data_IF_372483286288
#
_entry.id   IF_372483286288
#
_cell.length_a   1.000
_cell.length_b   1.000
_cell.length_c   1.000
_cell.angle_alpha   90.00
_cell.angle_beta   90.00
_cell.angle_gamma   90.00
#
_symmetry.space_group_name_H-M   'P 1'
#
loop_
_entity.id
_entity.type
_entity.pdbx_description
1 polymer ?
#
# COMPACT_ATOMS: atom_id res chain seq x y z
N UNK A 1 -12.57 17.69 5.63
CA UNK A 1 -13.53 16.88 4.15
C UNK A 1 -12.71 15.56 4.29
N UNK A 2 -13.76 14.54 4.43
CA UNK A 2 -13.70 13.03 4.05
C UNK A 2 -13.44 12.36 2.22
N UNK A 3 -12.37 11.95 2.64
CA UNK A 3 -12.45 11.77 0.76
C UNK A 3 -13.51 10.72 0.39
N UNK A 4 -13.67 10.83 -0.80
CA UNK A 4 -14.63 10.14 -1.73
C UNK A 4 -14.23 8.79 -2.14
N UNK A 5 -15.04 7.47 -2.39
CA UNK A 5 -14.72 6.37 -3.03
C UNK A 5 -13.65 6.45 -4.29
N UNK A 6 -14.17 8.17 -5.52
CA UNK A 6 -13.01 7.96 -6.31
C UNK A 6 -11.56 8.63 -5.85
N UNK A 7 -11.46 8.95 -4.83
CA UNK A 7 -9.84 9.61 -4.35
C UNK A 7 -9.05 8.49 -3.37
N UNK A 8 -9.81 7.59 -2.98
CA UNK A 8 -9.13 6.44 -2.34
C UNK A 8 -8.96 4.98 -3.51
N UNK A 9 -7.28 4.97 -3.81
CA UNK A 9 -6.68 3.69 -4.30
C UNK A 9 -7.00 2.74 -3.64
N UNK A 10 -7.32 0.98 -3.40
CA UNK A 10 -7.99 0.56 -3.16
C UNK A 10 -6.89 -0.82 -3.51
N UNK A 11 -6.06 -1.61 -3.09
CA UNK A 11 -5.52 -2.22 -3.80
C UNK A 11 -5.24 -3.44 -2.99
N UNK A 12 -4.95 -5.02 -3.63
CA UNK A 12 -4.96 -6.25 -3.38
C UNK A 12 -3.25 -6.29 -2.67
N UNK A 13 -3.87 -7.01 -1.28
CA UNK A 13 -2.21 -6.74 -0.32
C UNK A 13 -2.33 -5.31 0.24
N UNK A 14 -3.39 -4.37 0.49
CA UNK A 14 -3.52 -3.39 1.52
C UNK A 14 -3.34 -3.94 2.98
N UNK A 15 -2.92 -3.66 4.19
CA UNK A 15 -3.00 -4.48 5.27
C UNK A 15 -4.57 -3.50 5.95
N UNK A 16 -4.70 -2.34 5.56
CA UNK A 16 -6.13 -2.38 6.12
C UNK A 16 -7.22 -2.86 5.85
N UNK A 17 -7.41 -3.27 5.11
CA UNK A 17 -8.42 -4.60 4.11
C UNK A 17 -8.74 -5.64 5.16
N UNK A 18 -9.77 -5.76 5.20
CA UNK A 18 -10.82 -6.58 6.27
C UNK A 18 -10.65 -8.30 5.16
N UNK A 19 -10.28 -9.27 5.29
CA UNK A 19 -9.80 -10.29 5.07
C UNK A 19 -11.21 -10.62 4.32
N UNK A 20 -12.53 -10.76 5.22
CA UNK A 20 -13.98 -10.60 4.26
C UNK A 20 -13.90 -10.52 2.90
N UNK A 21 -13.74 -9.46 2.85
CA UNK A 21 -13.44 -8.53 1.77
C UNK A 21 -12.37 -8.95 0.53
N UNK A 22 -11.24 -9.35 0.72
CA UNK A 22 -10.94 -10.67 -0.23
C UNK A 22 -11.66 -12.28 -0.46
N UNK A 23 -11.84 -12.44 0.73
CA UNK A 23 -12.63 -13.96 0.49
C UNK A 23 -13.87 -13.66 -0.43
N UNK A 24 -14.91 -12.70 -0.12
CA UNK A 24 -16.05 -11.88 -0.76
C UNK A 24 -15.42 -12.20 -2.37
N UNK A 25 -14.43 -11.38 -2.48
CA UNK A 25 -13.83 -11.22 -3.91
C UNK A 25 -13.38 -12.43 -4.67
N UNK A 26 -12.94 -13.28 -3.94
CA UNK A 26 -12.41 -14.72 -4.40
C UNK A 26 -13.54 -15.54 -4.89
N UNK A 27 -14.80 -15.39 -3.99
CA UNK A 27 -15.68 -16.55 -3.80
C UNK A 27 -16.94 -16.01 -5.40
N UNK A 28 -16.57 -14.58 -5.21
CA UNK A 28 -17.53 -14.07 -6.42
C UNK A 28 -16.70 -13.91 -7.98
N UNK A 29 -15.38 -13.86 -7.56
CA UNK A 29 -14.93 -13.51 -9.05
C UNK A 29 -14.35 -15.17 -9.45
N UNK A 30 -13.90 -15.99 -8.65
CA UNK A 30 -13.64 -17.37 -9.13
C UNK A 30 -14.41 -18.50 -9.28
N UNK A 31 -15.38 -18.13 -8.61
CA UNK A 31 -16.87 -18.81 -9.29
C UNK A 31 -16.46 -20.51 -7.94
N UNK A 32 -15.71 -21.02 -7.37
CA UNK A 32 -15.52 -21.87 -6.89
C UNK A 32 -16.66 -22.98 -6.79
N UNK A 33 -16.68 -24.37 -7.09
CA UNK A 33 -17.93 -25.30 -7.47
C UNK A 33 -18.49 -24.75 -5.56
N UNK A 34 -20.10 -25.51 -5.89
CA UNK A 34 -21.17 -25.16 -4.94
C UNK A 34 -20.54 -25.91 -3.31
N UNK A 35 -19.92 -26.69 -3.25
CA UNK A 35 -19.11 -27.66 -2.16
C UNK A 35 -18.05 -27.27 -2.03
N UNK A 36 -17.12 -26.46 -2.18
CA UNK A 36 -16.79 -25.66 -1.96
C UNK A 36 -16.62 -24.28 -1.20
N UNK A 37 -17.79 -23.40 -1.82
CA UNK A 37 -18.33 -22.29 -1.42
C UNK A 37 -19.01 -22.82 -0.47
N UNK A 38 -20.16 -23.79 -0.23
CA UNK A 38 -20.47 -24.26 0.75
C UNK A 38 -19.96 -24.52 2.97
N UNK A 39 -18.64 -25.34 2.07
CA UNK A 39 -18.60 -25.76 3.45
C UNK A 39 -16.99 -24.66 3.76
N UNK A 40 -16.82 -23.52 3.06
CA UNK A 40 -15.86 -22.49 3.15
C UNK A 40 -14.37 -23.09 3.06
N UNK A 41 -14.19 -24.09 2.33
CA UNK A 41 -13.23 -25.06 1.82
C UNK A 41 -12.32 -24.19 1.95
N UNK A 42 -11.73 -23.12 1.06
CA UNK A 42 -10.94 -22.18 0.73
C UNK A 42 -11.28 -20.95 1.51
N UNK A 43 -10.29 -20.51 2.53
CA UNK A 43 -10.27 -19.47 3.39
C UNK A 43 -9.04 -18.33 3.40
N UNK A 44 -9.76 -17.21 3.07
CA UNK A 44 -8.25 -16.62 3.15
C UNK A 44 -8.18 -15.59 4.13
N UNK A 45 -7.11 -15.59 5.46
CA UNK A 45 -6.48 -14.69 6.43
C UNK A 45 -5.60 -13.84 6.32
N UNK A 46 -5.38 -13.12 7.60
CA UNK A 46 -3.76 -12.10 7.45
C UNK A 46 -3.70 -12.36 8.83
N UNK A 47 -2.61 -12.26 8.99
CA UNK A 47 -1.72 -12.27 10.24
C UNK A 47 -0.73 -10.84 10.66
N UNK A 48 -1.39 -10.00 11.17
CA UNK A 48 -1.09 -8.75 11.81
C UNK A 48 0.66 -8.96 11.73
N UNK A 49 0.75 -9.87 12.58
CA UNK A 49 2.48 -10.44 13.58
C UNK A 49 3.34 -10.61 12.50
N UNK A 50 2.55 -10.97 11.53
CA UNK A 50 3.72 -11.50 10.14
C UNK A 50 3.52 -10.69 8.94
N UNK A 51 2.72 -10.16 8.97
CA UNK A 51 2.30 -9.04 7.83
C UNK A 51 1.94 -10.06 6.68
N UNK A 52 1.70 -11.26 7.10
CA UNK A 52 1.22 -11.97 5.77
C UNK A 52 0.22 -12.65 5.56
N UNK A 53 -0.64 -12.66 4.50
CA UNK A 53 -1.62 -13.45 3.89
C UNK A 53 -1.69 -14.92 3.70
N UNK A 54 -2.55 -15.51 3.95
CA UNK A 54 -2.74 -17.00 4.23
C UNK A 54 -4.01 -17.04 2.83
N UNK A 55 -4.33 -17.90 2.11
CA UNK A 55 -4.97 -19.03 1.80
C UNK A 55 -4.66 -20.23 1.56
N UNK A 56 -5.62 -21.12 2.30
CA UNK A 56 -6.20 -22.46 2.89
C UNK A 56 -6.38 -23.43 1.45
N UNK A 57 -5.93 -24.21 1.76
CA UNK A 57 -6.50 -25.39 0.54
C UNK A 57 -6.56 -24.82 -0.75
N UNK A 58 -5.77 -24.55 -1.15
CA UNK A 58 -5.75 -23.68 -2.21
C UNK A 58 -6.09 -24.26 -3.68
N UNK A 59 -5.86 -26.03 -3.68
CA UNK A 59 -5.85 -26.90 -4.37
C UNK A 59 -7.55 -27.64 -4.36
N UNK A 60 -8.09 -27.00 -3.40
CA UNK A 60 -9.35 -28.08 -3.31
C UNK A 60 -10.02 -27.94 -4.32
N UNK A 61 -10.19 -27.24 -5.54
CA UNK A 61 -10.60 -26.95 -6.56
C UNK A 61 -10.86 -28.48 -7.77
N UNK A 62 -9.20 -28.73 -7.55
CA UNK A 62 -8.43 -29.68 -8.34
C UNK A 62 -8.74 -28.66 -10.23
N UNK A 63 -7.88 -29.38 -10.80
CA UNK A 63 -7.82 -29.02 -12.01
C UNK A 63 -8.91 -28.95 -13.09
N UNK A 64 -10.21 -29.24 -12.85
CA UNK A 64 -11.59 -28.97 -13.44
C UNK A 64 -12.03 -27.64 -13.10
N UNK A 65 -11.45 -26.63 -12.45
CA UNK A 65 -11.77 -25.30 -12.11
C UNK A 65 -11.28 -24.61 -13.29
N UNK A 66 -11.72 -23.87 -14.24
CA UNK A 66 -11.83 -23.47 -15.27
C UNK A 66 -11.16 -22.12 -15.02
N UNK A 67 -12.54 -21.25 -13.75
CA UNK A 67 -11.97 -20.47 -13.25
C UNK A 67 -10.48 -20.14 -12.43
N UNK A 68 -10.22 -21.60 -11.93
CA UNK A 68 -8.59 -21.41 -11.05
C UNK A 68 -7.58 -21.28 -11.99
N UNK A 69 -7.93 -22.10 -13.59
CA UNK A 69 -6.71 -23.10 -14.20
C UNK A 69 -6.61 -22.18 -15.18
N UNK A 70 -7.89 -21.50 -15.50
CA UNK A 70 -7.38 -20.92 -17.54
C UNK A 70 -7.85 -19.48 -17.42
N UNK A 71 -9.12 -19.02 -16.39
CA UNK A 71 -9.34 -17.48 -16.43
C UNK A 71 -8.12 -16.72 -15.77
N UNK A 72 -8.10 -16.87 -14.50
CA UNK A 72 -7.21 -16.14 -13.50
C UNK A 72 -5.96 -16.83 -13.13
N UNK A 73 -5.76 -18.08 -13.41
CA UNK A 73 -4.93 -19.13 -13.25
C UNK A 73 -4.03 -19.79 -14.12
N UNK A 74 -3.18 -20.26 -13.95
CA UNK A 74 -2.83 -21.54 -14.80
C UNK A 74 -2.48 -23.03 -14.05
N UNK A 75 -2.64 -23.62 -15.12
CA UNK A 75 -2.11 -25.30 -14.47
C UNK A 75 -1.38 -25.34 -13.46
N UNK A 76 -0.25 -24.88 -13.46
CA UNK A 76 0.81 -24.73 -12.87
C UNK A 76 0.73 -23.65 -11.68
N UNK A 77 -0.03 -22.86 -11.61
CA UNK A 77 -0.33 -21.77 -11.04
C UNK A 77 -1.56 -21.28 -11.14
N UNK A 78 -2.63 -21.86 -9.82
CA UNK A 78 -3.83 -21.89 -10.07
C UNK A 78 -4.25 -20.21 -9.62
N UNK A 79 -5.38 -19.76 -9.59
CA UNK A 79 -5.81 -18.72 -9.34
C UNK A 79 -5.39 -17.92 -7.80
N UNK A 80 -6.03 -19.41 -7.14
CA UNK A 80 -5.69 -19.17 -5.66
C UNK A 80 -4.46 -18.90 -4.99
N UNK A 81 -3.35 -19.74 -5.78
CA UNK A 81 -1.89 -18.93 -5.52
C UNK A 81 -1.88 -18.23 -6.23
N UNK A 82 -1.76 -17.88 -7.44
CA UNK A 82 -1.20 -15.81 -7.71
C UNK A 82 -2.35 -15.05 -7.15
N UNK A 83 -3.36 -15.48 -6.00
CA UNK A 83 -3.79 -13.99 -5.27
C UNK A 83 -3.15 -14.00 -4.26
N UNK A 84 -2.65 -15.22 -3.72
CA UNK A 84 -2.03 -15.25 -2.53
C UNK A 84 -0.41 -14.46 -2.47
N UNK A 85 0.04 -14.61 -3.71
CA UNK A 85 1.38 -14.43 -3.81
C UNK A 85 1.31 -12.70 -4.38
N UNK A 86 -0.03 -12.10 -4.67
CA UNK A 86 -0.82 -10.71 -5.45
C UNK A 86 -0.80 -9.98 -3.69
N UNK A 87 -1.29 -10.61 -2.68
CA UNK A 87 -1.43 -10.43 -1.59
C UNK A 87 -0.50 -9.81 -0.68
N UNK A 88 0.58 -10.85 -1.04
CA UNK A 88 1.68 -10.48 -0.37
C UNK A 88 2.91 -9.87 -0.94
N UNK A 89 2.27 -9.20 -1.93
CA UNK A 89 3.09 -8.22 -3.62
C UNK A 89 4.40 -9.09 -3.73
N UNK A 90 4.26 -9.97 -4.28
CA UNK A 90 4.96 -11.28 -5.21
C UNK A 90 5.01 -11.09 -6.01
N UNK A 91 5.55 -11.27 -7.04
CA UNK A 91 5.40 -11.35 -8.49
C UNK A 91 5.15 -13.39 -8.36
N UNK A 92 4.27 -14.11 -9.06
CA UNK A 92 4.31 -15.31 -9.30
C UNK A 92 4.87 -15.91 -10.33
N UNK A 93 6.00 -16.60 -9.54
CA UNK A 93 6.64 -17.88 -10.41
C UNK A 93 6.62 -19.03 -10.52
N UNK A 94 7.10 -19.70 -11.30
CA UNK A 94 7.24 -21.14 -11.48
C UNK A 94 8.44 -21.63 -11.94
N UNK A 95 8.02 -22.41 -11.28
CA UNK A 95 9.42 -23.40 -11.18
C UNK A 95 9.79 -24.98 -11.91
N UNK A 96 10.25 -25.37 -12.74
CA UNK A 96 11.33 -26.60 -13.18
C UNK A 96 11.78 -27.23 -12.14
N UNK A 97 11.64 -28.41 -12.00
CA UNK A 97 12.81 -29.18 -11.23
C UNK A 97 13.32 -30.01 -12.24
N UNK A 98 14.57 -29.89 -12.13
CA UNK A 98 15.57 -30.55 -13.38
C UNK A 98 16.71 -31.47 -12.75
N UNK A 99 17.07 -32.42 -13.02
CA UNK A 99 18.10 -33.44 -12.56
C UNK A 99 19.32 -33.26 -13.20
N UNK A 100 20.30 -32.57 -12.29
CA UNK A 100 21.65 -32.04 -12.79
C UNK A 100 22.81 -32.75 -11.86
N UNK A 101 23.50 -33.83 -12.01
CA UNK A 101 24.11 -34.41 -11.69
C UNK A 101 23.75 -35.39 -10.22
N UNK A 102 22.90 -36.15 -10.54
CA UNK A 102 21.97 -36.53 -9.48
C UNK A 102 21.15 -35.98 -8.51
N UNK A 103 21.08 -34.41 -8.81
CA UNK A 103 20.24 -33.47 -7.78
C UNK A 103 19.73 -33.32 -8.32
N UNK A 104 18.28 -32.41 -7.54
CA UNK A 104 17.26 -31.98 -7.55
C UNK A 104 17.70 -30.34 -7.87
N UNK A 105 17.44 -30.00 -8.89
CA UNK A 105 17.83 -28.37 -8.94
C UNK A 105 16.70 -27.51 -9.73
N UNK A 106 15.96 -26.64 -8.86
CA UNK A 106 14.80 -26.00 -9.48
C UNK A 106 15.57 -24.49 -10.12
N UNK A 107 14.93 -24.90 -11.74
CA UNK A 107 14.79 -24.00 -12.33
C UNK A 107 13.76 -22.97 -12.68
N UNK A 108 13.50 -21.73 -13.35
CA UNK A 108 12.92 -21.07 -13.49
C UNK A 108 12.14 -21.00 -15.02
N UNK A 109 10.42 -21.34 -14.70
CA UNK A 109 10.24 -21.40 -16.36
C UNK A 109 9.97 -20.03 -16.85
N UNK A 110 10.50 -19.37 -17.62
CA UNK A 110 10.01 -18.42 -18.37
C UNK A 110 9.01 -18.29 -18.75
N UNK A 111 8.27 -19.04 -19.73
CA UNK A 111 7.24 -19.44 -20.03
C UNK A 111 5.67 -19.39 -19.05
N UNK A 112 5.90 -20.01 -18.66
CA UNK A 112 5.05 -20.14 -17.24
C UNK A 112 4.68 -19.04 -16.15
N UNK A 113 5.90 -18.88 -16.26
CA UNK A 113 6.03 -17.61 -14.98
C UNK A 113 5.28 -16.57 -15.58
N UNK A 114 5.24 -15.98 -16.98
CA UNK A 114 4.91 -14.92 -17.84
C UNK A 114 3.53 -14.89 -18.11
N UNK A 115 2.95 -16.31 -18.38
CA UNK A 115 1.63 -16.37 -18.16
C UNK A 115 1.30 -16.50 -16.85
N UNK A 116 1.81 -16.82 -15.75
CA UNK A 116 1.51 -16.41 -14.18
C UNK A 116 0.96 -15.04 -13.70
N UNK A 117 2.37 -14.28 -14.28
CA UNK A 117 2.19 -12.58 -14.08
C UNK A 117 1.37 -11.88 -15.19
N UNK A 118 0.86 -12.41 -15.96
CA UNK A 118 -0.61 -12.25 -17.06
C UNK A 118 -1.53 -12.41 -16.09
N UNK A 119 -2.18 -13.60 -15.55
CA UNK A 119 -3.08 -13.80 -14.56
C UNK A 119 -2.98 -13.12 -13.74
N UNK A 120 -1.76 -12.83 -13.06
CA UNK A 120 -1.78 -12.07 -11.82
C UNK A 120 -1.90 -10.44 -12.17
N UNK A 121 -2.08 -10.04 -13.06
CA UNK A 121 -2.28 -8.29 -13.64
C UNK A 121 -3.96 -8.45 -13.90
N UNK A 122 -4.57 -9.70 -14.29
CA UNK A 122 -5.95 -10.06 -14.86
C UNK A 122 -7.20 -10.21 -13.43
N UNK A 123 -6.34 -10.70 -12.11
CA UNK A 123 -6.96 -10.22 -11.17
C UNK A 123 -6.22 -9.26 -10.11
N UNK A 124 -5.70 -8.30 -10.61
CA UNK A 124 -6.01 -6.56 -9.66
C UNK A 124 -6.71 -6.18 -10.60
N UNK A 125 -6.73 -5.86 -11.86
CA UNK A 125 -7.96 -5.46 -13.14
C UNK A 125 -9.45 -6.10 -12.49
N UNK A 126 -9.51 -6.99 -12.37
CA UNK A 126 -10.95 -7.47 -11.59
C UNK A 126 -10.77 -6.85 -10.13
N UNK A 127 -10.02 -7.53 -9.20
CA UNK A 127 -10.52 -6.69 -8.02
C UNK A 127 -10.33 -5.33 -8.25
N UNK A 128 -9.83 -4.10 -8.75
CA UNK A 128 -10.07 -2.75 -9.13
C UNK A 128 -11.58 -2.49 -9.78
N UNK A 129 -12.06 -3.63 -10.71
CA UNK A 129 -13.50 -3.19 -10.98
C UNK A 129 -14.49 -4.27 -10.26
N UNK A 130 -14.18 -4.72 -9.02
CA UNK A 130 -15.07 -5.11 -8.38
C UNK A 130 -15.39 -4.39 -7.18
N UNK A 131 -14.03 -4.30 -6.78
CA UNK A 131 -14.29 -3.14 -5.35
C UNK A 131 -15.17 -2.32 -4.88
N UNK A 132 -15.25 -1.65 -5.77
CA UNK A 132 -16.48 -0.01 -5.86
C UNK A 132 -17.85 -0.38 -5.98
N UNK A 133 -18.24 -1.43 -7.04
CA UNK A 133 -19.58 -2.06 -7.14
C UNK A 133 -20.60 -2.12 -6.38
N UNK A 134 -20.65 -3.00 -5.24
CA UNK A 134 -21.31 -2.67 -4.48
C UNK A 134 -21.54 -2.06 -3.00
N UNK A 135 -22.33 -1.01 -2.98
CA UNK A 135 -22.62 0.19 -2.38
C UNK A 135 -22.28 0.44 -0.54
N UNK A 136 -22.67 -1.43 0.04
CA UNK A 136 -22.26 -1.36 1.43
C UNK A 136 -20.60 -1.52 1.38
N UNK A 137 -20.14 -2.27 0.64
CA UNK A 137 -18.18 -2.24 0.70
C UNK A 137 -18.23 -0.76 0.51
N UNK A 138 -18.28 -0.53 -0.63
CA UNK A 138 -18.14 1.40 -0.93
C UNK A 138 -17.94 2.23 0.68
N UNK A 139 -19.51 1.96 0.81
CA UNK A 139 -19.71 2.72 2.27
C UNK A 139 -19.02 2.46 3.22
N UNK A 140 -18.58 1.77 3.59
CA UNK A 140 -17.85 0.71 4.73
C UNK A 140 -15.92 0.90 4.39
N UNK A 141 -15.44 0.82 3.26
CA UNK A 141 -14.24 0.95 2.78
C UNK A 141 -13.93 2.52 2.93
N UNK A 142 -15.08 3.59 2.65
CA UNK A 142 -14.61 4.82 2.71
C UNK A 142 -14.67 5.47 4.33
N UNK A 143 -15.38 4.72 4.78
CA UNK A 143 -15.60 5.01 6.16
C UNK A 143 -14.53 4.68 7.03
N UNK A 144 -14.07 3.29 6.55
CA UNK A 144 -12.92 2.95 7.49
C UNK A 144 -11.13 3.85 6.66
N UNK A 145 -11.25 3.67 5.66
CA UNK A 145 -10.35 4.70 5.13
C UNK A 145 -9.86 6.14 5.41
N UNK A 146 -11.26 6.87 5.85
CA UNK A 146 -10.92 7.68 5.95
C UNK A 146 -10.82 7.75 8.03
N UNK A 147 -11.47 7.14 8.73
CA UNK A 147 -11.12 6.89 10.14
C UNK A 147 -9.75 6.58 10.07
N UNK A 148 -9.06 5.50 9.24
CA UNK A 148 -7.39 5.28 9.84
C UNK A 148 -6.49 6.31 9.27
N UNK A 149 -7.03 6.96 7.90
CA UNK A 149 -5.64 7.95 7.14
C UNK A 149 -5.77 9.32 6.98
N UNK A 150 -7.42 9.76 7.57
CA UNK A 150 -7.87 11.03 6.94
C UNK A 150 -7.96 11.70 8.72
N UNK A 151 -8.56 10.78 9.52
CA UNK A 151 -8.92 11.55 11.15
C UNK A 151 -7.50 12.56 11.35
N UNK A 152 -6.44 12.13 11.53
CA UNK A 152 -5.44 12.80 11.99
C UNK A 152 -4.97 14.01 10.62
N UNK A 153 -5.52 15.23 11.36
CA UNK A 153 -4.87 16.40 9.89
C UNK A 153 -3.23 16.80 10.97
N UNK A 154 -2.18 16.98 9.97
CA UNK A 154 -0.75 17.45 10.43
C UNK A 154 -1.15 18.69 11.03
N UNK A 155 -0.36 19.22 12.23
CA UNK A 155 -0.67 20.37 12.46
C UNK A 155 0.14 21.41 11.44
N UNK A 156 -0.76 22.25 11.19
CA UNK A 156 0.15 23.39 10.12
C UNK A 156 0.81 24.63 10.22
N UNK A 157 1.37 24.78 10.33
CA UNK A 157 2.71 26.26 11.09
C UNK A 157 2.77 27.22 9.81
N UNK A 158 2.04 28.47 10.51
CA UNK A 158 2.40 29.55 9.66
C UNK A 158 3.16 30.44 9.64
N UNK A 159 4.16 30.59 9.38
CA UNK A 159 5.21 31.58 9.52
C UNK A 159 5.31 32.95 8.76
N UNK A 160 4.23 33.70 8.38
CA UNK A 160 4.03 34.62 8.39
C UNK A 160 3.59 35.70 8.66
N UNK A 161 3.84 35.73 10.12
CA UNK A 161 3.46 36.86 11.04
C UNK A 161 5.33 36.71 11.95
N UNK A 162 6.28 35.84 11.10
CA UNK A 162 7.61 35.66 12.14
C UNK A 162 8.29 37.17 11.02
N UNK A 163 8.59 38.13 12.22
CA UNK A 163 9.82 39.18 11.42
C UNK A 163 11.22 38.67 11.70
N UNK A 164 12.14 38.85 11.17
CA UNK A 164 13.68 38.27 11.36
C UNK A 164 14.14 39.67 11.72
N UNK A 165 14.33 39.91 12.77
CA UNK A 165 15.07 41.31 13.27
C UNK A 165 16.95 40.39 13.29
N UNK A 166 17.49 41.51 12.76
CA UNK A 166 18.40 41.58 12.49
C UNK A 166 19.37 40.88 11.20
N UNK A 167 18.32 40.54 10.09
CA UNK A 167 18.54 39.50 8.82
C UNK A 167 18.68 40.99 8.34
N UNK A 168 19.78 40.50 6.72
CA UNK A 168 20.11 41.41 5.64
C UNK A 168 18.69 41.72 5.13
N UNK A 169 18.55 43.12 4.90
CA UNK A 169 17.43 43.27 4.25
C UNK A 169 17.04 43.07 2.87
N UNK A 170 18.07 42.70 2.35
CA UNK A 170 18.14 42.32 0.79
C UNK A 170 17.97 40.86 0.37
N UNK A 171 17.85 39.94 1.91
CA UNK A 171 17.36 38.95 2.00
C UNK A 171 15.85 38.41 2.35
N UNK A 172 15.01 37.89 0.87
CA UNK A 172 13.55 37.77 1.59
C UNK A 172 13.45 36.02 1.75
N UNK A 173 12.92 35.67 2.17
CA UNK A 173 12.80 33.97 2.86
C UNK A 173 11.54 34.23 2.14
N UNK A 174 10.95 32.81 1.55
CA UNK A 174 9.95 32.47 0.79
C UNK A 174 9.32 31.44 2.04
N UNK A 175 7.53 31.55 1.53
CA UNK A 175 6.72 31.12 2.47
C UNK A 175 6.93 29.80 2.80
N UNK A 176 7.28 28.80 2.22
CA UNK A 176 7.82 27.53 2.99
C UNK A 176 9.01 27.58 3.87
N UNK A 177 10.08 28.54 3.10
CA UNK A 177 10.85 28.84 4.67
C UNK A 177 10.36 28.88 5.97
N UNK A 178 9.21 30.18 5.73
CA UNK A 178 8.87 30.95 6.62
C UNK A 178 7.93 29.71 7.66
N UNK A 179 7.50 29.10 7.31
CA UNK A 179 6.68 27.91 7.28
C UNK A 179 7.05 27.24 8.26
N UNK A 180 8.53 26.62 7.65
CA UNK A 180 9.49 25.60 8.51
C UNK A 180 9.85 26.51 9.23
N UNK A 181 10.51 27.79 9.39
CA UNK A 181 11.08 28.11 10.38
C UNK A 181 9.91 28.05 11.93
N UNK A 182 8.69 28.61 11.39
CA UNK A 182 7.31 28.42 12.35
C UNK A 182 7.26 27.06 13.08
N UNK A 183 7.37 25.60 12.25
CA UNK A 183 7.44 24.31 12.60
C UNK A 183 8.52 24.23 13.87
N UNK A 184 10.26 24.67 13.44
CA UNK A 184 10.96 24.74 14.57
C UNK A 184 10.82 25.71 15.35
N UNK A 185 10.20 26.53 15.68
CA UNK A 185 10.24 27.27 17.06
C UNK A 185 8.43 27.00 17.69
N UNK A 186 8.14 26.34 16.97
CA UNK A 186 6.32 25.82 17.86
C UNK A 186 6.43 24.64 17.62
N UNK A 187 7.06 23.71 17.02
CA UNK A 187 7.42 22.38 16.99
C UNK A 187 8.57 22.09 17.92
N UNK A 188 8.46 20.40 18.79
CA UNK A 188 9.17 20.01 19.34
C UNK A 188 10.93 19.76 18.40
N UNK A 189 10.87 18.25 17.47
CA UNK A 189 11.54 17.84 16.59
C UNK A 189 11.00 18.27 15.26
N UNK A 190 11.58 18.83 14.93
CA UNK A 190 11.69 19.19 13.18
C UNK A 190 12.32 17.93 11.71
N UNK A 191 11.57 17.51 10.69
CA UNK A 191 13.02 17.02 9.91
C UNK A 191 12.27 18.25 8.86
N UNK A 192 13.20 18.77 8.29
CA UNK A 192 13.53 19.69 6.91
C UNK A 192 13.45 19.04 5.58
N UNK A 193 12.81 17.75 5.22
CA UNK A 193 12.75 17.35 4.08
C UNK A 193 11.99 17.76 2.61
N UNK A 194 12.49 18.82 2.47
CA UNK A 194 12.23 19.75 1.71
C UNK A 194 13.52 19.15 0.59
N UNK A 195 13.10 19.72 -0.51
CA UNK A 195 14.15 18.98 -1.91
C UNK A 195 15.29 19.74 -2.00
N UNK A 196 16.27 19.81 -2.83
CA UNK A 196 17.78 19.84 -3.05
C UNK A 196 17.53 21.46 -3.83
N UNK A 197 17.90 22.35 -3.25
CA UNK A 197 17.96 23.76 -3.86
C UNK A 197 16.44 24.72 -3.06
N UNK A 198 15.64 24.06 -2.46
CA UNK A 198 14.49 24.51 -1.43
C UNK A 198 15.32 25.99 -0.49
N UNK A 199 16.69 25.67 -0.50
CA UNK A 199 17.26 26.80 0.65
C UNK A 199 16.97 26.19 2.12
N UNK A 200 17.10 24.79 2.28
CA UNK A 200 17.24 24.52 3.89
C UNK A 200 18.37 25.29 4.54
N UNK A 201 19.62 25.17 4.24
CA UNK A 201 20.31 26.42 5.11
C UNK A 201 19.91 27.61 5.58
N UNK A 202 19.19 28.30 4.78
CA UNK A 202 18.69 29.75 5.12
C UNK A 202 17.59 29.50 6.52
N UNK A 203 16.41 28.51 6.19
CA UNK A 203 16.03 27.82 7.24
C UNK A 203 16.08 27.42 8.44
N UNK A 204 17.33 26.86 8.59
CA UNK A 204 18.23 26.31 9.59
C UNK A 204 18.49 27.20 10.54
N UNK A 205 20.01 28.01 9.38
CA UNK A 205 20.52 29.80 10.13
C UNK A 205 19.21 30.39 10.68
N UNK A 206 18.55 30.88 10.13
CA UNK A 206 17.34 31.55 10.55
C UNK A 206 16.44 31.38 11.37
N UNK A 207 16.12 29.55 12.14
CA UNK A 207 15.72 29.04 13.00
C UNK A 207 16.05 29.23 14.11
N UNK A 208 18.05 28.88 14.01
CA UNK A 208 18.65 29.13 14.81
C UNK A 208 18.56 30.25 15.39
N UNK A 209 19.05 31.51 14.39
CA UNK A 209 18.97 33.05 14.93
C UNK A 209 17.43 33.36 16.09
N UNK A 210 16.61 32.98 14.97
CA UNK A 210 15.28 33.40 15.91
C UNK A 210 15.00 32.90 16.93
N UNK A 211 15.17 31.35 17.31
CA UNK A 211 15.55 30.36 18.72
C UNK A 211 16.33 30.84 19.64
N UNK A 212 17.33 31.64 19.43
CA UNK A 212 18.40 32.33 20.21
C UNK A 212 18.06 33.36 20.56
N UNK A 213 17.16 34.55 19.86
CA UNK A 213 16.80 35.91 20.02
C UNK A 213 15.39 35.76 20.94
N UNK A 214 14.72 34.47 20.72
CA UNK A 214 13.62 33.96 21.55
C UNK A 214 14.00 33.65 23.22
N UNK A 215 15.10 32.74 23.12
CA UNK A 215 15.92 32.73 24.51
C UNK A 215 15.33 31.16 24.64
N UNK A 216 14.87 30.43 23.35
CA UNK A 216 14.20 28.91 23.24
C UNK A 216 15.64 27.86 23.71
N UNK A 217 16.90 28.93 22.97
CA UNK A 217 18.51 27.82 23.32
C UNK A 217 19.31 29.06 23.42
N UNK A 218 20.08 28.92 24.27
CA UNK A 218 21.68 29.87 25.05
C UNK A 218 23.10 29.35 24.14
N UNK A 219 22.74 28.60 23.31
CA UNK A 219 24.10 28.46 22.29
C UNK A 219 24.12 28.36 21.13
#
# INVERSE_FOLDING_TARGET
KDLEASEIDVRLGATWLDPSIVQQFMMETFQPPYRIRYNNAITVRYSPYTSEWRISNKSATGYGDIMATETYGTRRANAYKILEDTLNLRDSRVYDTIEEDGKEKRVLNQNETTLAQQKQQAIKDAFAGWVWKDPQRRTLLVKKYNELFNSTRPREYDGSHIHFVGMNPEISLREHQRNAIAHVLYGHNTLLAHEVGAGKTFEMAAAAMESKRLGLCQK
#
